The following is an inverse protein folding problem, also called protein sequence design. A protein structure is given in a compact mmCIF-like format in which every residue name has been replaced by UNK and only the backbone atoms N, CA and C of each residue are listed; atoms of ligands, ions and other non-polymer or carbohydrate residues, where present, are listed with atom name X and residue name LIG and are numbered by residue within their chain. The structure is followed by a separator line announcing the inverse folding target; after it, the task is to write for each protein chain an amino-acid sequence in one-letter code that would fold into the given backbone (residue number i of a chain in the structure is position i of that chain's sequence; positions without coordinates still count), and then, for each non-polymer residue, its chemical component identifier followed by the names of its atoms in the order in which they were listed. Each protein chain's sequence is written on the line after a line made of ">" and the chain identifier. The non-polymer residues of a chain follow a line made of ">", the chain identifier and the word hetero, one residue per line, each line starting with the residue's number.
data_IF_573380446383
#
_entry.id   IF_573380446383
#
_cell.length_a   1.000
_cell.length_b   1.000
_cell.length_c   1.000
_cell.angle_alpha   90.00
_cell.angle_beta   90.00
_cell.angle_gamma   90.00
#
_symmetry.space_group_name_H-M   'P 1'
#
loop_
_entity.id
_entity.type
_entity.pdbx_description
1 polymer ?
#
# COMPACT_ATOMS: atom_id res chain seq x y z
N UNK A 1 8.46 -12.99 10.38
CA UNK A 1 8.79 -11.55 9.67
C UNK A 1 9.68 -11.85 8.55
N UNK A 2 8.64 -11.55 7.27
CA UNK A 2 9.33 -11.59 6.19
C UNK A 2 10.03 -10.23 5.89
N UNK A 3 11.03 -10.52 5.89
CA UNK A 3 12.19 -9.29 5.01
C UNK A 3 12.08 -9.46 3.37
N UNK A 4 12.11 -8.39 2.39
CA UNK A 4 11.36 -7.91 1.84
C UNK A 4 12.60 -7.18 1.03
N UNK A 5 13.21 -7.84 -0.48
CA UNK A 5 14.29 -7.31 -1.14
C UNK A 5 13.86 -6.33 -1.99
N UNK A 6 14.83 -5.19 -2.54
CA UNK A 6 14.76 -4.51 -3.40
C UNK A 6 13.17 -4.18 -3.37
N UNK A 7 12.56 -3.89 -2.92
CA UNK A 7 11.01 -3.35 -2.72
C UNK A 7 10.76 -2.02 -2.85
N UNK A 8 9.93 -1.80 -4.01
CA UNK A 8 9.29 -0.57 -4.65
C UNK A 8 8.41 -0.14 -3.30
N UNK A 9 8.37 1.24 -2.74
CA UNK A 9 7.47 2.26 -2.57
C UNK A 9 6.98 3.47 -3.29
N UNK A 10 5.70 3.21 -3.91
CA UNK A 10 5.04 4.02 -4.63
C UNK A 10 4.65 5.25 -4.45
N UNK A 11 3.63 6.28 -4.34
CA UNK A 11 2.34 6.67 -4.10
C UNK A 11 2.11 7.18 -5.48
N UNK A 12 0.85 6.54 -5.99
CA UNK A 12 0.04 6.53 -7.45
C UNK A 12 1.09 6.48 -8.12
N UNK A 13 1.16 7.49 -9.28
CA UNK A 13 2.12 7.33 -10.69
C UNK A 13 3.53 7.84 -10.49
N UNK A 14 3.79 8.13 -9.82
CA UNK A 14 5.32 8.61 -9.43
C UNK A 14 6.18 7.52 -9.75
N UNK A 15 7.52 8.05 -9.98
CA UNK A 15 8.30 6.88 -9.88
C UNK A 15 8.87 6.53 -7.94
N UNK A 16 8.81 5.20 -8.13
CA UNK A 16 9.04 4.24 -6.51
C UNK A 16 10.28 4.60 -6.15
N UNK A 17 10.50 4.54 -5.16
CA UNK A 17 11.77 4.48 -3.75
C UNK A 17 11.96 3.11 -3.75
N UNK A 18 13.05 2.59 -4.07
CA UNK A 18 13.43 1.23 -4.07
C UNK A 18 14.01 0.99 -3.23
N UNK A 19 13.74 0.27 -1.69
CA UNK A 19 14.19 -0.49 -0.34
C UNK A 19 15.03 -1.24 -0.95
N UNK A 20 16.46 -1.29 -0.19
CA UNK A 20 16.97 -2.30 -0.13
C UNK A 20 16.51 -3.23 0.91
N UNK A 21 16.13 -2.96 2.29
CA UNK A 21 14.76 -4.05 2.88
C UNK A 21 13.92 -3.79 3.30
N UNK A 22 12.99 -4.24 3.19
CA UNK A 22 11.53 -3.68 3.71
C UNK A 22 11.05 -5.12 4.54
N UNK A 23 10.27 -4.51 5.25
CA UNK A 23 9.23 -5.19 6.39
C UNK A 23 7.55 -4.73 6.07
N UNK A 24 6.81 -5.47 6.04
CA UNK A 24 5.50 -4.87 5.92
C UNK A 24 4.80 -5.93 7.00
N UNK A 25 4.50 -5.26 8.14
CA UNK A 25 3.12 -5.92 9.20
C UNK A 25 2.23 -5.19 9.13
N UNK A 26 1.03 -6.00 10.00
CA UNK A 26 -0.43 -5.49 10.09
C UNK A 26 -0.94 -5.27 9.04
N UNK A 27 -2.05 -3.77 8.94
CA UNK A 27 -2.73 -3.90 7.93
C UNK A 27 -4.03 -5.02 7.85
N UNK A 28 -5.07 -4.12 7.25
CA UNK A 28 -6.38 -4.76 7.15
C UNK A 28 -6.81 -5.68 5.53
N UNK A 29 -7.03 -7.00 5.32
CA UNK A 29 -7.32 -7.15 4.33
C UNK A 29 -8.25 -6.90 3.80
N UNK A 30 -8.20 -6.83 2.52
CA UNK A 30 -9.19 -5.76 1.85
C UNK A 30 -9.25 -6.76 0.33
N UNK A 31 -10.16 -6.72 0.02
CA UNK A 31 -10.42 -7.13 -1.88
C UNK A 31 -10.42 -5.72 -2.91
N UNK A 32 -9.52 -5.79 -3.71
CA UNK A 32 -9.35 -4.70 -4.68
C UNK A 32 -10.13 -4.86 -5.95
N UNK A 33 -10.99 -4.43 -6.58
CA UNK A 33 -11.29 -4.45 -7.99
C UNK A 33 -11.57 -2.90 -8.75
N UNK A 34 -11.30 -2.80 -10.06
CA UNK A 34 -11.55 -2.01 -11.33
C UNK A 34 -12.51 -0.74 -10.33
N UNK A 35 -13.62 -1.86 -10.33
CA UNK A 35 -14.87 -0.70 -9.34
C UNK A 35 -14.58 -0.58 -7.54
N UNK A 36 -13.78 -1.27 -7.18
CA UNK A 36 -13.86 -1.70 -5.88
C UNK A 36 -12.11 -0.56 -5.21
N UNK A 37 -11.54 0.45 -5.99
CA UNK A 37 -10.47 1.20 -6.06
C UNK A 37 -9.40 1.03 -4.46
N UNK A 38 -10.24 1.56 -3.32
CA UNK A 38 -9.89 1.98 -2.01
C UNK A 38 -10.40 0.24 -1.44
N UNK A 39 -10.40 -0.81 -2.01
CA UNK A 39 -11.02 -1.90 -1.66
C UNK A 39 -11.56 -2.14 -0.62
N UNK A 40 -12.35 -3.58 -0.55
CA UNK A 40 -13.09 -3.80 0.58
C UNK A 40 -12.61 -5.44 1.52
N UNK A 41 -13.02 -4.60 3.07
CA UNK A 41 -12.61 -5.22 4.11
C UNK A 41 -13.68 -6.81 3.56
N UNK A 42 -13.27 -7.83 4.48
CA UNK A 42 -13.43 -8.76 3.77
C UNK A 42 -14.98 -9.27 4.12
N UNK A 43 -15.89 -8.61 5.31
CA UNK A 43 -17.23 -8.63 5.42
C UNK A 43 -18.10 -8.21 4.40
N UNK A 44 -17.83 -7.09 4.14
CA UNK A 44 -18.24 -6.28 3.09
C UNK A 44 -18.06 -6.72 1.51
N UNK A 45 -16.62 -7.31 1.43
CA UNK A 45 -16.75 -8.00 0.00
C UNK A 45 -17.88 -9.14 -0.01
N UNK A 46 -18.10 -10.53 0.92
CA UNK A 46 -18.90 -11.57 1.36
C UNK A 46 -20.27 -10.90 0.99
N UNK A 47 -20.69 -9.82 1.55
CA UNK A 47 -22.13 -9.31 1.51
C UNK A 47 -22.12 -8.84 0.17
N UNK A 48 -20.82 -8.15 -0.66
CA UNK A 48 -21.31 -7.64 -1.88
C UNK A 48 -21.68 -8.58 -3.01
N UNK A 49 -20.56 -9.91 -2.65
CA UNK A 49 -20.82 -10.90 -3.58
C UNK A 49 -22.23 -12.13 -3.25
N UNK A 50 -22.81 -12.04 -2.18
CA UNK A 50 -23.64 -12.61 -1.82
C UNK A 50 -25.15 -11.86 -2.32
N UNK A 51 -25.23 -10.25 -2.30
CA UNK A 51 -26.34 -9.82 -3.32
C UNK A 51 -26.31 -9.43 -4.70
N UNK A 52 -24.87 -9.69 -5.03
CA UNK A 52 -24.35 -9.46 -6.62
C UNK A 52 -23.49 -10.33 -6.74
N UNK A 53 -24.10 -12.08 -7.35
CA UNK A 53 -23.10 -12.83 -7.52
C UNK A 53 -22.33 -12.58 -8.94
N UNK A 54 -22.78 -11.70 -9.95
CA UNK A 54 -22.05 -11.41 -10.77
C UNK A 54 -21.09 -10.94 -11.00
N UNK A 55 -20.67 -9.94 -9.72
CA UNK A 55 -19.41 -8.92 -9.58
C UNK A 55 -18.25 -9.99 -9.06
N UNK A 56 -18.52 -11.46 -8.75
CA UNK A 56 -17.06 -12.31 -8.95
C UNK A 56 -16.74 -12.17 -9.78
N UNK A 57 -16.87 -11.98 -11.00
CA UNK A 57 -16.03 -12.44 -12.10
C UNK A 57 -15.51 -11.41 -12.62
N UNK A 58 -15.69 -10.46 -11.74
CA UNK A 58 -14.55 -8.90 -11.68
C UNK A 58 -12.65 -9.12 -11.56
N UNK A 59 -12.21 -8.49 -11.78
CA UNK A 59 -10.55 -9.32 -11.45
C UNK A 59 -10.42 -8.61 -9.85
N UNK A 60 -10.53 -9.41 -8.90
CA UNK A 60 -10.50 -9.27 -7.34
C UNK A 60 -9.05 -9.87 -7.04
N UNK A 61 -8.19 -8.80 -6.72
CA UNK A 61 -7.04 -9.07 -6.21
C UNK A 61 -7.01 -8.42 -4.51
N UNK A 62 -6.36 -9.91 -3.44
CA UNK A 62 -6.11 -9.39 -1.95
C UNK A 62 -5.34 -8.40 -1.76
N UNK A 63 -4.85 -7.54 -1.04
CA UNK A 63 -4.28 -6.28 -0.74
C UNK A 63 -4.32 -5.76 1.26
N UNK A 64 -3.42 -5.48 1.69
CA UNK A 64 -3.38 -4.91 3.06
C UNK A 64 -3.53 -3.36 2.89
N UNK A 65 -4.54 -2.79 3.31
CA UNK A 65 -4.96 -1.56 3.40
C UNK A 65 -4.52 -1.36 5.17
N UNK A 66 -3.52 -0.04 5.02
CA UNK A 66 -2.73 0.64 5.87
C UNK A 66 -1.69 -0.20 6.78
N UNK A 67 -0.70 -1.20 6.22
CA UNK A 67 0.09 -1.73 6.70
C UNK A 67 1.23 -0.55 7.71
N UNK A 68 2.12 -1.20 8.59
CA UNK A 68 3.09 -1.00 8.86
C UNK A 68 3.74 -0.74 8.38
N UNK A 69 4.92 -0.18 7.73
CA UNK A 69 5.95 -0.54 6.76
C UNK A 69 7.32 0.14 7.54
N UNK A 70 8.40 -0.29 7.29
CA UNK A 70 9.62 -0.31 7.91
C UNK A 70 10.95 -0.86 6.97
N UNK A 71 12.05 -0.07 6.65
CA UNK A 71 12.87 0.11 5.83
C UNK A 71 14.25 0.13 7.21
N UNK A 72 15.43 -0.65 6.00
CA UNK A 72 16.59 -0.43 6.36
C UNK A 72 17.26 0.09 5.20
N UNK A 73 18.86 0.20 5.63
CA UNK A 73 19.61 0.18 4.38
C UNK A 73 19.63 0.88 3.46
N UNK A 74 19.93 0.93 2.15
CA UNK A 74 19.79 2.31 0.76
C UNK A 74 18.37 1.81 0.48
N UNK A 75 17.97 3.83 0.67
CA UNK A 75 16.60 3.54 -0.26
C UNK A 75 17.00 4.92 -2.10
N UNK A 76 16.80 4.35 -2.16
CA UNK A 76 16.91 4.96 -3.89
C UNK A 76 16.51 4.86 -4.96
N UNK A 77 15.88 6.45 -5.14
CA UNK A 77 15.21 6.78 -5.98
C UNK A 77 15.95 7.98 -7.22
N UNK A 78 15.23 7.46 -8.26
CA UNK A 78 15.75 7.92 -9.99
C UNK A 78 16.41 9.77 -9.65
N UNK A 79 15.82 10.56 -8.89
CA UNK A 79 15.55 12.04 -8.91
C UNK A 79 16.17 12.79 -7.63
N UNK A 80 16.98 11.74 -6.99
CA UNK A 80 17.76 12.18 -5.70
C UNK A 80 18.78 11.34 -5.26
N UNK A 81 19.56 11.76 -4.49
CA UNK A 81 20.95 10.73 -4.07
C UNK A 81 19.98 9.71 -2.77
N UNK A 82 20.90 8.62 -3.45
CA UNK A 82 20.63 7.16 -2.06
C UNK A 82 20.66 8.03 -0.83
N UNK A 83 19.72 7.62 -0.14
CA UNK A 83 19.93 7.84 1.29
C UNK A 83 20.09 6.33 2.02
N UNK A 84 20.59 6.75 3.10
CA UNK A 84 21.19 5.60 4.09
C UNK A 84 21.16 5.38 4.83
N UNK A 85 19.86 4.55 5.58
CA UNK A 85 19.01 4.41 7.12
C UNK A 85 20.17 3.08 7.94
N UNK A 86 20.34 3.73 8.97
CA UNK A 86 21.20 3.00 10.00
C UNK A 86 20.03 2.27 10.83
N UNK A 87 19.69 1.23 10.49
CA UNK A 87 18.50 0.44 11.54
C UNK A 87 17.59 0.67 10.46
N UNK A 88 16.11 -0.49 11.44
CA UNK A 88 14.93 0.01 11.06
C UNK A 88 14.22 1.46 11.22
N UNK A 89 13.59 1.77 10.30
CA UNK A 89 12.95 3.48 10.44
C UNK A 89 10.86 2.98 9.81
N UNK A 90 10.28 3.72 10.73
CA UNK A 90 8.85 3.17 10.28
C UNK A 90 9.29 4.38 9.15
N UNK A 91 8.26 3.89 8.12
CA UNK A 91 7.77 4.72 6.98
C UNK A 91 6.39 5.25 7.53
N UNK A 92 6.36 6.42 7.47
CA UNK A 92 5.48 7.50 7.65
C UNK A 92 4.77 8.17 6.24
N UNK A 93 3.86 8.14 6.01
CA UNK A 93 3.09 8.77 4.79
C UNK A 93 3.13 10.31 5.06
N UNK A 94 3.76 11.29 3.91
CA UNK A 94 3.99 12.49 3.99
C UNK A 94 2.34 13.16 4.23
N UNK A 95 1.81 13.99 4.99
CA UNK A 95 0.32 14.75 5.10
C UNK A 95 0.55 15.72 4.02
N UNK A 96 1.77 16.56 3.88
CA UNK A 96 1.65 17.61 3.62
C UNK A 96 0.53 18.14 2.29
N UNK A 97 0.89 17.31 1.40
CA UNK A 97 -0.21 16.84 0.31
C UNK A 97 -1.81 16.89 1.12
N UNK A 98 -2.28 16.46 2.41
CA UNK A 98 -3.82 16.63 3.14
C UNK A 98 -4.24 17.93 3.18
N UNK A 99 -3.92 18.91 2.05
CA UNK A 99 -4.55 19.59 1.91
C UNK A 99 -6.60 19.22 2.36
N UNK A 100 -7.57 20.24 2.59
CA UNK A 100 -9.18 20.14 2.46
C UNK A 100 -9.76 19.18 1.52
N UNK A 101 -9.04 19.45 0.58
CA UNK A 101 -9.36 18.69 -1.27
C UNK A 101 -9.45 17.04 -1.74
N UNK A 102 -8.37 16.24 -0.26
CA UNK A 102 -8.20 15.11 -0.57
C UNK A 102 -8.68 14.07 0.08
N UNK A 103 -9.49 14.18 1.22
CA UNK A 103 -9.45 13.33 2.56
C UNK A 103 -10.23 12.05 2.37
N UNK A 104 -10.62 11.61 0.87
CA UNK A 104 -11.49 10.16 0.47
C UNK A 104 -10.04 9.09 0.12
N UNK A 105 -9.11 9.42 0.09
CA UNK A 105 -8.09 8.06 -0.51
C UNK A 105 -7.55 7.51 0.79
N UNK A 106 -7.67 6.57 0.26
CA UNK A 106 -7.13 5.86 1.77
C UNK A 106 -5.91 4.49 1.21
N UNK A 107 -4.90 4.49 1.90
CA UNK A 107 -3.79 3.82 1.48
C UNK A 107 -3.58 2.35 0.84
N UNK A 108 -3.50 1.77 0.43
CA UNK A 108 -3.33 0.02 -0.21
C UNK A 108 -2.16 -0.43 -0.98
N UNK A 109 -1.93 -1.13 -0.11
CA UNK A 109 -0.27 -1.51 -0.52
C UNK A 109 -0.98 -3.41 -0.92
#
# INVERSE_FOLDING_TARGET
>A
MLILQNEPLRRGTGKPHICEELIRTGGELVYVSPLHRNGLPEPQYRKLISRKPELRNLQWITQRRNPNVFVRGKVRHADHKTITLNGWHQVLMNTETQSLAMRHVAFID
#
